data_IF_200067295571
#
_entry.id   IF_200067295571
#
_cell.length_a   1.000
_cell.length_b   1.000
_cell.length_c   1.000
_cell.angle_alpha   90.00
_cell.angle_beta   90.00
_cell.angle_gamma   90.00
#
_symmetry.space_group_name_H-M   'P 1'
#
loop_
_entity.id
_entity.type
_entity.pdbx_description
1 polymer ?
#
# COMPACT_ATOMS: atom_id res chain seq x y z
N UNK A 1 -17.93 18.72 -15.44
CA UNK A 1 -17.54 17.16 -14.85
C UNK A 1 -19.02 16.38 -14.42
N UNK A 2 -18.85 15.09 -14.75
CA UNK A 2 -19.78 14.17 -14.46
C UNK A 2 -19.97 14.29 -12.41
N UNK A 3 -21.11 14.13 -11.68
CA UNK A 3 -20.87 13.73 -10.28
C UNK A 3 -19.98 12.67 -9.98
N UNK A 4 -19.86 11.28 -11.44
CA UNK A 4 -19.12 10.04 -10.78
C UNK A 4 -17.31 10.60 -10.76
N UNK A 5 -17.22 11.77 -12.01
CA UNK A 5 -15.52 12.18 -11.72
C UNK A 5 -15.65 12.92 -10.42
N UNK A 6 -16.60 13.46 -10.32
CA UNK A 6 -16.05 14.77 -8.95
C UNK A 6 -15.54 13.83 -8.07
N UNK A 7 -16.37 13.14 -7.66
CA UNK A 7 -16.35 11.82 -6.47
C UNK A 7 -14.78 11.12 -6.78
N UNK A 8 -14.68 10.46 -7.79
CA UNK A 8 -13.49 9.68 -7.73
C UNK A 8 -12.13 10.73 -7.57
N UNK A 9 -12.53 12.21 -8.10
CA UNK A 9 -11.14 13.04 -8.18
C UNK A 9 -10.85 13.08 -6.43
N UNK A 10 -12.55 13.11 -5.51
CA UNK A 10 -12.33 13.56 -3.87
C UNK A 10 -11.91 12.45 -3.74
N UNK A 11 -12.37 11.19 -3.98
CA UNK A 11 -11.64 10.28 -3.36
C UNK A 11 -9.96 9.78 -3.22
N UNK A 12 -9.53 10.11 -4.66
CA UNK A 12 -8.00 10.33 -4.41
C UNK A 12 -7.31 11.29 -3.88
N UNK A 13 -7.73 12.47 -4.06
CA UNK A 13 -7.28 13.26 -3.15
C UNK A 13 -7.31 13.12 -1.69
N UNK A 14 -8.54 12.37 -1.24
CA UNK A 14 -8.95 11.71 0.07
C UNK A 14 -7.62 10.65 0.65
N UNK A 15 -7.15 9.87 -0.63
CA UNK A 15 -6.60 8.94 -0.24
C UNK A 15 -4.78 9.78 0.17
N UNK A 16 -4.72 10.25 -0.83
CA UNK A 16 -3.07 11.15 -0.96
C UNK A 16 -2.96 12.11 -0.03
N UNK A 17 -4.04 12.96 0.55
CA UNK A 17 -4.76 13.46 1.84
C UNK A 17 -3.74 12.69 3.29
N UNK A 18 -4.25 11.66 3.93
CA UNK A 18 -4.53 10.94 4.55
C UNK A 18 -2.84 9.83 4.62
N UNK A 19 -2.42 9.93 3.77
CA UNK A 19 -0.76 10.05 3.80
C UNK A 19 -0.27 10.95 3.67
N UNK A 20 -0.18 11.93 3.03
CA UNK A 20 0.69 13.05 3.42
C UNK A 20 0.13 13.95 4.00
N UNK A 21 -1.08 14.09 5.10
CA UNK A 21 -0.98 15.03 5.98
C UNK A 21 -0.07 14.51 7.30
N UNK A 22 -0.51 13.28 7.57
CA UNK A 22 0.71 12.48 8.83
C UNK A 22 2.33 12.76 8.75
N UNK A 23 2.55 13.00 7.16
CA UNK A 23 4.15 12.86 6.82
C UNK A 23 4.63 14.31 7.13
N UNK A 24 3.70 15.24 6.70
CA UNK A 24 4.01 17.00 6.69
C UNK A 24 4.23 17.21 8.16
N UNK A 25 2.91 16.95 9.13
CA UNK A 25 2.11 17.70 10.13
C UNK A 25 2.94 16.73 11.82
N UNK A 26 3.28 15.36 11.46
CA UNK A 26 3.32 14.01 12.83
C UNK A 26 5.12 14.23 12.70
N UNK A 27 5.92 14.41 13.92
CA UNK A 27 7.10 14.19 13.75
C UNK A 27 7.01 12.66 14.27
N UNK A 28 8.17 12.07 13.91
CA UNK A 28 8.22 10.62 14.42
C UNK A 28 8.77 9.69 13.37
N UNK A 29 9.54 8.91 14.29
CA UNK A 29 9.94 7.72 12.94
C UNK A 29 8.58 7.08 12.61
N UNK A 30 8.29 6.67 11.30
CA UNK A 30 7.24 5.87 10.51
C UNK A 30 7.64 4.72 10.76
N UNK A 31 8.14 4.21 11.36
CA UNK A 31 8.49 2.36 12.16
C UNK A 31 7.09 1.90 11.83
N UNK A 32 7.26 0.32 11.26
CA UNK A 32 6.23 -0.72 11.31
C UNK A 32 5.06 -0.57 12.70
N UNK A 33 4.10 -0.94 12.77
CA UNK A 33 2.79 -1.69 13.94
C UNK A 33 3.79 -2.54 14.92
N UNK A 34 3.88 -3.46 14.18
CA UNK A 34 4.15 -4.53 14.78
C UNK A 34 5.45 -4.54 15.27
N UNK A 35 6.77 -3.65 14.83
CA UNK A 35 8.14 -3.27 15.72
C UNK A 35 7.46 -2.64 17.21
N UNK A 36 6.90 -1.87 17.39
CA UNK A 36 6.04 -1.31 18.30
C UNK A 36 5.58 -1.83 19.01
N UNK A 37 4.51 -2.65 18.08
CA UNK A 37 3.33 -3.28 19.62
C UNK A 37 4.91 -5.03 19.88
N UNK A 38 5.73 -4.97 19.20
CA UNK A 38 7.16 -6.54 19.98
C UNK A 38 7.69 -5.60 20.97
N UNK A 39 8.01 -4.15 20.69
CA UNK A 39 8.56 -3.62 22.22
C UNK A 39 7.88 -3.42 23.75
N UNK A 40 6.76 -3.12 23.10
CA UNK A 40 5.80 -2.76 24.33
C UNK A 40 4.93 -4.37 24.95
N UNK A 41 5.33 -5.09 23.99
CA UNK A 41 4.75 -6.91 24.76
C UNK A 41 6.19 -7.10 25.50
N UNK A 42 7.75 -7.11 24.57
CA UNK A 42 8.45 -7.24 25.63
C UNK A 42 8.53 -6.20 26.92
N UNK A 43 8.68 -5.34 26.86
CA UNK A 43 8.69 -4.54 27.96
C UNK A 43 8.06 -5.01 28.98
N UNK A 44 6.82 -6.02 29.15
CA UNK A 44 6.35 -6.40 30.17
C UNK A 44 6.67 -7.68 30.78
N UNK A 45 7.78 -8.23 30.66
CA UNK A 45 8.57 -9.30 30.47
C UNK A 45 8.25 -10.19 30.08
N UNK A 46 7.43 -10.76 28.55
CA UNK A 46 7.16 -11.85 27.60
C UNK A 46 8.33 -11.84 26.96
N UNK A 47 8.53 -13.48 27.18
CA UNK A 47 9.42 -14.02 25.89
C UNK A 47 9.10 -14.63 24.75
N UNK A 48 9.28 -14.31 23.71
CA UNK A 48 8.82 -14.97 22.48
C UNK A 48 8.78 -16.83 22.27
N UNK A 49 8.04 -17.45 22.29
CA UNK A 49 7.81 -18.81 22.41
C UNK A 49 8.62 -19.44 20.91
N UNK A 50 8.85 -18.41 19.66
CA UNK A 50 9.08 -18.76 18.51
C UNK A 50 9.82 -17.50 18.23
N UNK A 51 10.76 -18.02 17.46
CA UNK A 51 11.72 -17.29 16.31
C UNK A 51 11.95 -17.26 15.17
N UNK A 52 11.95 -16.82 14.04
CA UNK A 52 11.39 -16.35 12.95
C UNK A 52 13.24 -17.41 12.24
N UNK A 53 12.34 -18.63 11.56
CA UNK A 53 13.60 -19.41 10.62
C UNK A 53 14.64 -18.96 9.71
N UNK A 54 13.92 -17.41 9.45
CA UNK A 54 14.55 -16.72 8.54
C UNK A 54 14.05 -15.09 8.54
N UNK A 55 15.73 -14.22 9.30
CA UNK A 55 15.00 -12.66 9.31
C UNK A 55 16.22 -12.15 7.87
N UNK A 56 15.37 -10.99 7.06
CA UNK A 56 16.74 -10.08 6.37
C UNK A 56 17.57 -10.09 6.97
N UNK A 57 18.99 -10.28 6.20
CA UNK A 57 20.26 -9.85 6.76
C UNK A 57 20.49 -8.10 6.87
N UNK A 58 19.77 -7.32 6.01
CA UNK A 58 19.21 -6.05 6.75
C UNK A 58 17.59 -5.11 6.47
N UNK A 59 17.56 -4.47 6.74
CA UNK A 59 16.35 -3.40 6.83
C UNK A 59 16.23 -3.00 5.48
N UNK A 60 17.10 -2.81 4.27
CA UNK A 60 17.31 -2.30 3.28
C UNK A 60 16.83 -3.40 2.16
N UNK A 61 17.05 -4.85 2.58
CA UNK A 61 16.44 -5.87 2.23
C UNK A 61 15.38 -5.97 1.99
N UNK A 62 14.81 -5.94 3.46
CA UNK A 62 13.34 -6.15 3.84
C UNK A 62 12.59 -5.33 3.29
N UNK A 63 13.25 -3.91 2.76
CA UNK A 63 12.22 -3.42 2.18
C UNK A 63 12.56 -3.15 0.46
N UNK A 64 13.33 -3.87 0.15
CA UNK A 64 13.45 -4.30 -0.82
C UNK A 64 12.66 -5.20 -1.59
N UNK A 65 12.42 -6.23 -0.78
CA UNK A 65 11.56 -7.29 -0.97
C UNK A 65 10.00 -6.59 -0.78
N UNK A 66 9.18 -5.67 0.37
CA UNK A 66 8.38 -5.02 0.47
C UNK A 66 8.06 -4.33 -1.27
N UNK A 67 9.15 -3.60 -1.52
CA UNK A 67 9.12 -2.86 -2.78
C UNK A 67 8.96 -3.61 -3.95
N UNK A 68 9.31 -4.87 -3.90
CA UNK A 68 8.95 -5.30 -5.24
C UNK A 68 7.63 -6.05 -5.21
N UNK A 69 7.15 -6.77 -4.42
CA UNK A 69 5.59 -7.20 -3.47
C UNK A 69 4.84 -5.76 -4.32
N UNK A 70 4.97 -4.62 -4.02
CA UNK A 70 4.54 -3.89 -4.43
C UNK A 70 4.63 -2.91 -5.61
N UNK A 71 5.49 -2.96 -6.22
CA UNK A 71 6.14 -3.34 -7.83
C UNK A 71 4.94 -4.11 -8.80
N UNK A 72 5.09 -5.48 -8.10
CA UNK A 72 4.28 -6.57 -8.74
C UNK A 72 3.04 -6.48 -8.92
N UNK A 73 2.31 -6.43 -7.84
CA UNK A 73 0.86 -6.27 -7.16
C UNK A 73 0.37 -4.54 -8.22
N UNK A 74 1.35 -3.64 -8.28
CA UNK A 74 0.53 -2.56 -9.10
C UNK A 74 0.69 -2.79 -10.57
N UNK A 75 1.54 -3.59 -10.64
CA UNK A 75 2.12 -4.16 -12.50
C UNK A 75 0.80 -4.83 -12.76
N UNK A 76 -0.28 -5.81 -12.01
CA UNK A 76 -0.48 -6.79 -12.16
C UNK A 76 -2.11 -5.99 -12.02
N UNK A 77 -2.31 -4.81 -11.08
CA UNK A 77 -3.38 -4.18 -11.09
C UNK A 77 -3.12 -3.21 -12.37
N UNK A 78 -2.43 -2.56 -12.66
CA UNK A 78 -2.41 -1.98 -14.03
C UNK A 78 -2.49 -2.66 -15.23
N UNK A 79 -2.05 -3.83 -15.68
CA UNK A 79 -2.86 -4.95 -16.54
C UNK A 79 -4.16 -4.70 -16.40
N UNK A 80 -5.08 -5.39 -15.24
CA UNK A 80 -6.18 -5.41 -15.55
C UNK A 80 -7.21 -4.12 -15.36
N UNK A 81 -6.70 -3.34 -15.37
CA UNK A 81 -7.53 -2.07 -15.32
C UNK A 81 -7.07 -1.70 -17.09
N UNK A 82 -6.25 -1.58 -17.73
CA UNK A 82 -5.87 -1.45 -19.34
C UNK A 82 -6.76 -2.20 -19.52
N UNK A 83 -6.91 -3.69 -19.11
CA UNK A 83 -7.27 -5.15 -20.25
C UNK A 83 -8.69 -4.26 -19.86
N UNK A 84 -9.27 -4.26 -18.58
CA UNK A 84 -10.64 -3.79 -18.32
C UNK A 84 -11.41 -2.08 -19.62
N UNK A 85 -10.64 -1.45 -19.32
CA UNK A 85 -10.72 -0.30 -20.03
C UNK A 85 -10.77 -0.49 -21.84
N UNK A 86 -10.28 -1.47 -22.24
CA UNK A 86 -10.02 -2.10 -23.65
C UNK A 86 -10.72 -2.41 -24.08
N UNK A 87 -11.38 -3.27 -23.33
CA UNK A 87 -12.94 -4.05 -23.58
C UNK A 87 -14.46 -3.37 -23.49
N UNK A 88 -14.43 -2.39 -22.67
CA UNK A 88 -15.33 -1.75 -22.41
C UNK A 88 -15.68 -0.79 -23.41
N UNK A 89 -14.04 -0.26 -24.65
CA UNK A 89 -14.15 0.78 -25.45
C UNK A 89 -14.53 -0.19 -26.79
N UNK A 90 -14.42 -1.22 -27.06
CA UNK A 90 -14.85 -2.38 -27.74
C UNK A 90 -16.20 -2.73 -28.25
N UNK A 91 -16.55 -2.82 -26.59
CA UNK A 91 -17.74 -2.90 -26.52
C UNK A 91 -18.81 -2.10 -27.30
N UNK A 92 -18.83 -0.44 -27.03
CA UNK A 92 -18.86 0.51 -26.78
C UNK A 92 -19.04 1.04 -28.67
N UNK A 93 -18.09 0.46 -29.43
CA UNK A 93 -17.56 0.44 -30.76
C UNK A 93 -18.45 -0.34 -31.31
N UNK A 94 -18.62 -1.70 -30.85
CA UNK A 94 -19.45 -2.83 -31.24
C UNK A 94 -21.21 -2.02 -31.53
N UNK A 95 -21.54 -0.96 -30.61
CA UNK A 95 -22.42 -0.55 -30.12
C UNK A 95 -23.19 0.83 -31.28
N UNK A 96 -22.17 1.53 -32.04
CA UNK A 96 -21.95 2.46 -32.86
C UNK A 96 -22.33 2.01 -34.47
#
# INVERSE_FOLDING_TARGET
MSRSTVVNILLVVAVVALFAVPVLFVPGEYAGSDGQAGEAIEATGYQPWFSPVWEPPSGEIESGIFAMQAAAGAGVLGYCIGVARTRSREKSARQA
#
